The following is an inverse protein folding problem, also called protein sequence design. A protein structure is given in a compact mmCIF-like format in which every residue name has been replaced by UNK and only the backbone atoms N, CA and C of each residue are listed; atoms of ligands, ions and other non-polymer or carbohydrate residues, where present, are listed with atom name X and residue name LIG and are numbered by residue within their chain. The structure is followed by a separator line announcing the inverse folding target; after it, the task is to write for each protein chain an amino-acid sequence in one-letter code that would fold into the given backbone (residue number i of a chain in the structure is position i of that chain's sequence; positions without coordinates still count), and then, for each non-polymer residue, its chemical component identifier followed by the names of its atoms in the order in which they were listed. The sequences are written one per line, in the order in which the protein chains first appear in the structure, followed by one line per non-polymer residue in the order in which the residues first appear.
data_IF_552995629575
#
_entry.id   IF_552995629575
#
_cell.length_a   1.000
_cell.length_b   1.000
_cell.length_c   1.000
_cell.angle_alpha   90.00
_cell.angle_beta   90.00
_cell.angle_gamma   90.00
#
_symmetry.space_group_name_H-M   'P 1'
#
loop_
_entity.id
_entity.type
_entity.pdbx_description
1 polymer ?
#
# COMPACT_ATOMS: atom_id res chain seq x y z
N UNK A 1 -38.73 -51.05 -9.51
CA UNK A 1 -38.99 -50.09 -9.98
C UNK A 1 -38.30 -49.22 -10.32
N UNK A 2 -37.20 -48.48 -10.96
CA UNK A 2 -35.96 -48.22 -11.18
C UNK A 2 -36.34 -46.77 -10.04
N UNK A 3 -35.56 -46.00 -9.83
CA UNK A 3 -34.56 -44.69 -9.65
C UNK A 3 -33.48 -44.61 -9.74
N UNK A 4 -32.64 -44.38 -11.19
CA UNK A 4 -31.39 -44.29 -11.28
C UNK A 4 -30.25 -43.32 -10.48
N UNK A 5 -29.20 -44.77 -10.26
CA UNK A 5 -27.62 -44.03 -10.23
C UNK A 5 -27.39 -42.78 -10.79
N UNK A 6 -27.54 -41.32 -10.29
CA UNK A 6 -27.02 -40.72 -10.81
C UNK A 6 -25.31 -40.14 -10.42
N UNK A 7 -24.61 -40.72 -11.25
CA UNK A 7 -23.47 -40.26 -11.15
C UNK A 7 -22.77 -38.95 -12.03
N UNK A 8 -22.80 -38.10 -10.67
CA UNK A 8 -22.21 -36.86 -11.45
C UNK A 8 -20.81 -36.71 -11.23
N UNK A 9 -20.06 -37.34 -12.74
CA UNK A 9 -18.76 -37.16 -13.04
C UNK A 9 -18.60 -35.31 -13.28
N UNK A 10 -18.57 -34.58 -12.40
CA UNK A 10 -18.02 -33.41 -12.56
C UNK A 10 -16.23 -33.51 -12.96
N UNK A 11 -16.18 -33.64 -13.88
CA UNK A 11 -13.89 -33.75 -14.34
C UNK A 11 -13.47 -32.84 -13.47
N UNK A 12 -12.74 -33.23 -12.81
CA UNK A 12 -11.77 -32.38 -11.60
C UNK A 12 -10.88 -31.54 -11.74
N UNK A 13 -10.57 -31.32 -13.42
CA UNK A 13 -9.61 -30.74 -14.21
C UNK A 13 -10.48 -29.00 -14.59
N UNK A 14 -11.28 -29.02 -14.43
CA UNK A 14 -11.59 -27.62 -15.06
C UNK A 14 -12.15 -26.49 -14.23
N UNK A 15 -12.01 -26.12 -13.49
CA UNK A 15 -12.51 -25.05 -11.85
C UNK A 15 -11.15 -24.64 -11.45
N UNK A 16 -10.62 -25.63 -10.81
CA UNK A 16 -8.54 -25.34 -10.55
C UNK A 16 -8.01 -24.79 -11.57
N UNK A 17 -7.81 -25.48 -12.57
CA UNK A 17 -7.01 -24.60 -13.45
C UNK A 17 -7.08 -23.74 -13.99
N UNK A 18 -9.11 -23.46 -14.53
CA UNK A 18 -9.65 -22.17 -14.28
C UNK A 18 -9.18 -20.59 -13.59
N UNK A 19 -9.12 -21.15 -11.73
CA UNK A 19 -9.35 -20.37 -10.99
C UNK A 19 -7.39 -20.15 -11.25
N UNK A 20 -6.58 -21.12 -10.94
CA UNK A 20 -5.05 -20.98 -10.89
C UNK A 20 -4.66 -20.27 -12.48
N UNK A 21 -5.51 -20.27 -13.70
CA UNK A 21 -5.16 -19.60 -14.84
C UNK A 21 -5.35 -18.14 -14.30
N UNK A 22 -6.62 -17.24 -14.00
CA UNK A 22 -7.16 -16.56 -13.70
C UNK A 22 -6.06 -15.87 -12.33
N UNK A 23 -5.99 -15.99 -11.36
CA UNK A 23 -4.78 -15.85 -10.44
C UNK A 23 -3.50 -15.69 -11.22
N UNK A 24 -3.33 -16.15 -11.82
CA UNK A 24 -1.67 -15.98 -13.03
C UNK A 24 -2.26 -15.23 -13.45
N UNK A 25 -3.23 -15.16 -14.27
CA UNK A 25 -3.35 -13.89 -15.29
C UNK A 25 -3.95 -12.42 -14.31
N UNK A 26 -4.15 -12.68 -13.08
CA UNK A 26 -4.42 -11.57 -12.07
C UNK A 26 -3.17 -10.77 -11.19
N UNK A 27 -1.75 -12.09 -11.13
CA UNK A 27 -0.39 -11.64 -11.08
C UNK A 27 0.28 -10.91 -12.15
N UNK A 28 -0.29 -10.83 -13.14
CA UNK A 28 0.65 -10.62 -14.13
C UNK A 28 0.47 -8.90 -14.90
N UNK A 29 -0.10 -7.99 -13.87
CA UNK A 29 -0.64 -7.01 -13.75
C UNK A 29 0.17 -6.55 -12.96
N UNK A 30 1.64 -5.65 -13.03
CA UNK A 30 2.11 -4.54 -12.17
C UNK A 30 3.15 -5.44 -11.21
N UNK A 31 2.96 -6.82 -11.16
CA UNK A 31 3.41 -7.59 -10.21
C UNK A 31 4.62 -8.92 -10.57
N UNK A 32 5.32 -8.86 -11.71
CA UNK A 32 6.13 -9.90 -12.44
C UNK A 32 7.78 -9.58 -11.68
N UNK A 33 8.38 -8.80 -11.60
CA UNK A 33 9.39 -8.70 -10.81
C UNK A 33 9.85 -8.82 -9.29
N UNK A 34 8.80 -9.09 -8.79
CA UNK A 34 8.81 -9.16 -7.19
C UNK A 34 8.36 -10.68 -6.95
N UNK A 35 7.56 -11.46 -7.62
CA UNK A 35 7.42 -12.61 -8.11
C UNK A 35 8.28 -13.47 -8.29
N UNK A 36 9.40 -13.34 -9.37
CA UNK A 36 10.29 -13.15 -9.91
C UNK A 36 11.56 -13.42 -8.82
N UNK A 37 11.38 -12.69 -8.35
CA UNK A 37 12.78 -12.13 -6.91
C UNK A 37 12.56 -13.41 -6.18
N UNK A 38 11.28 -14.03 -5.55
CA UNK A 38 10.79 -14.64 -4.35
C UNK A 38 11.48 -15.95 -5.24
N UNK A 39 11.02 -16.17 -6.51
CA UNK A 39 11.07 -17.44 -7.30
C UNK A 39 12.47 -18.30 -7.78
N UNK A 40 13.52 -17.01 -7.85
CA UNK A 40 14.80 -17.07 -8.15
C UNK A 40 15.30 -16.96 -6.25
N UNK A 41 15.22 -16.30 -5.59
CA UNK A 41 15.53 -16.83 -4.10
C UNK A 41 15.20 -18.31 -3.80
N UNK A 42 14.42 -19.04 -3.89
CA UNK A 42 13.81 -20.28 -4.00
C UNK A 42 14.43 -20.89 -4.58
N UNK A 43 14.76 -20.28 -5.66
CA UNK A 43 15.25 -21.74 -6.59
C UNK A 43 17.25 -21.41 -6.75
N UNK A 44 17.23 -20.84 -5.89
CA UNK A 44 19.19 -20.12 -5.76
C UNK A 44 19.76 -19.88 -6.89
N UNK A 45 19.06 -19.19 -8.19
CA UNK A 45 19.23 -18.61 -9.31
C UNK A 45 19.97 -17.52 -9.00
N UNK A 46 21.17 -17.75 -8.71
CA UNK A 46 22.13 -16.16 -8.49
C UNK A 46 22.14 -15.11 -10.08
N UNK A 47 21.80 -15.72 -10.96
CA UNK A 47 21.82 -15.22 -12.49
C UNK A 47 20.78 -13.85 -12.41
N UNK A 48 19.44 -14.47 -12.43
CA UNK A 48 18.36 -14.12 -12.20
C UNK A 48 18.60 -12.92 -10.78
N UNK A 49 18.80 -13.20 -9.75
CA UNK A 49 19.10 -12.60 -8.32
C UNK A 49 20.15 -11.28 -8.89
N UNK A 50 21.00 -11.44 -9.56
CA UNK A 50 21.68 -10.49 -9.70
C UNK A 50 21.27 -9.68 -10.56
N UNK A 51 20.63 -9.93 -11.80
CA UNK A 51 19.86 -9.12 -12.39
C UNK A 51 18.73 -7.95 -12.13
N UNK A 52 18.06 -8.78 -11.14
CA UNK A 52 16.95 -8.04 -10.53
C UNK A 52 17.30 -6.89 -9.48
N UNK A 53 18.52 -7.35 -8.63
CA UNK A 53 19.06 -6.25 -7.40
C UNK A 53 19.77 -5.64 -8.59
N UNK A 54 20.30 -5.95 -9.63
CA UNK A 54 20.46 -4.14 -10.58
C UNK A 54 19.73 -3.52 -10.73
N UNK A 55 18.44 -3.77 -10.90
CA UNK A 55 17.29 -2.84 -11.21
C UNK A 55 16.25 -2.99 -9.27
N UNK A 56 17.13 -3.01 -8.83
CA UNK A 56 16.45 -2.83 -7.37
C UNK A 56 15.70 -1.83 -7.58
N UNK A 57 15.43 -0.87 -8.26
CA UNK A 57 14.28 0.40 -7.57
C UNK A 57 12.78 -0.21 -8.27
N UNK A 58 13.11 -0.83 -9.22
CA UNK A 58 11.67 -1.99 -9.42
C UNK A 58 11.05 -2.72 -8.89
N UNK A 59 11.71 -3.10 -7.72
CA UNK A 59 11.64 -4.19 -6.99
C UNK A 59 10.92 -3.44 -5.18
N UNK A 60 10.09 -3.85 -4.90
CA UNK A 60 9.32 -3.39 -3.19
C UNK A 60 9.72 -4.32 -2.24
N UNK A 61 10.35 -3.43 -1.14
CA UNK A 61 10.53 -3.32 0.09
C UNK A 61 9.59 -4.74 0.85
N UNK A 62 8.86 -5.29 0.35
CA UNK A 62 8.36 -6.40 1.24
C UNK A 62 8.80 -7.46 0.59
N UNK A 63 8.83 -7.40 -0.69
CA UNK A 63 9.85 -8.82 -1.27
C UNK A 63 11.16 -9.03 -1.33
N UNK A 64 11.90 -7.65 -0.84
CA UNK A 64 13.13 -7.99 -0.26
C UNK A 64 13.19 -8.86 1.01
N UNK A 65 12.20 -8.23 1.75
CA UNK A 65 12.48 -8.97 2.95
C UNK A 65 12.15 -10.39 3.02
N UNK A 66 10.84 -10.56 2.38
CA UNK A 66 10.41 -12.05 2.13
C UNK A 66 11.45 -12.94 1.19
N UNK A 67 12.16 -12.36 0.69
CA UNK A 67 13.21 -13.03 0.04
C UNK A 67 14.67 -13.69 1.08
N UNK A 68 15.04 -12.13 1.81
CA UNK A 68 15.97 -12.30 2.62
C UNK A 68 15.49 -13.65 4.26
N UNK A 69 14.40 -13.51 4.22
CA UNK A 69 13.77 -14.38 5.21
C UNK A 69 13.90 -15.78 4.92
N UNK A 70 13.06 -16.40 3.38
CA UNK A 70 13.64 -17.20 2.97
C UNK A 70 14.94 -18.17 2.92
N UNK A 71 16.10 -16.84 2.15
CA UNK A 71 17.37 -17.43 2.18
C UNK A 71 17.64 -17.32 3.95
N UNK A 72 17.34 -17.02 4.59
CA UNK A 72 17.98 -17.26 5.90
C UNK A 72 17.63 -19.19 6.27
N UNK A 73 16.18 -18.50 6.19
CA UNK A 73 15.53 -20.38 6.28
C UNK A 73 16.49 -21.19 5.67
N UNK A 74 16.99 -21.27 4.44
CA UNK A 74 17.82 -22.26 3.01
C UNK A 74 19.10 -22.07 3.78
N UNK A 75 19.71 -21.20 4.56
CA UNK A 75 21.09 -20.94 5.34
C UNK A 75 21.87 -20.41 3.91
N UNK A 76 21.56 -19.68 2.39
CA UNK A 76 22.26 -19.80 1.93
C UNK A 76 22.70 -18.13 1.74
N UNK A 77 23.89 -18.29 2.68
CA UNK A 77 24.96 -17.29 2.45
C UNK A 77 25.48 -15.88 1.46
N UNK A 78 25.07 -16.89 -0.21
CA UNK A 78 25.52 -16.36 -1.22
C UNK A 78 24.64 -15.21 -1.52
N UNK A 79 23.19 -15.16 -1.30
CA UNK A 79 22.11 -14.58 -1.13
C UNK A 79 21.70 -13.99 -0.63
N UNK A 80 21.73 -13.91 0.75
CA UNK A 80 21.78 -12.83 1.91
C UNK A 80 22.31 -11.67 1.74
N UNK A 81 24.04 -12.08 0.63
CA UNK A 81 24.99 -10.84 0.78
C UNK A 81 24.56 -9.96 -0.39
N UNK A 82 23.98 -10.87 -1.10
CA UNK A 82 23.44 -9.83 -2.70
C UNK A 82 22.30 -8.90 -2.28
N UNK A 83 21.51 -9.81 -1.12
CA UNK A 83 20.36 -8.72 -1.24
C UNK A 83 20.32 -7.67 0.02
N UNK A 84 21.64 -8.21 0.90
CA UNK A 84 21.80 -6.90 1.62
C UNK A 84 21.72 -5.68 1.22
N UNK A 85 23.03 -5.35 0.55
CA UNK A 85 23.02 -4.03 0.16
C UNK A 85 21.52 -3.53 -0.65
N UNK A 86 20.84 -4.28 -1.82
CA UNK A 86 19.38 -4.14 -2.33
C UNK A 86 18.49 -3.69 -1.14
N UNK A 87 18.38 -4.12 0.11
CA UNK A 87 17.60 -3.99 0.91
C UNK A 87 18.02 -2.21 1.02
N UNK A 88 19.44 -2.23 2.04
CA UNK A 88 19.76 -1.17 2.38
C UNK A 88 19.54 0.42 1.37
N UNK A 89 19.70 0.13 -0.07
CA UNK A 89 19.27 0.87 -0.61
C UNK A 89 18.01 1.40 -0.87
N UNK A 90 16.46 0.70 -0.92
CA UNK A 90 15.39 0.64 -0.78
C UNK A 90 15.29 1.18 0.89
N UNK A 91 15.75 0.60 1.74
CA UNK A 91 15.69 1.48 3.07
C UNK A 91 15.89 2.16 3.55
N UNK A 92 16.79 3.24 3.11
CA UNK A 92 17.24 4.57 2.71
C UNK A 92 16.46 5.22 2.22
N UNK A 93 15.80 4.83 0.65
CA UNK A 93 14.85 5.64 0.09
C UNK A 93 13.35 5.33 1.01
N UNK A 94 13.15 4.62 1.57
CA UNK A 94 12.46 4.37 2.42
C UNK A 94 12.18 5.34 4.01
N UNK A 95 13.35 5.62 4.31
CA UNK A 95 13.88 6.28 5.33
C UNK A 95 13.95 7.97 5.03
N UNK A 96 14.17 8.05 3.97
CA UNK A 96 13.40 9.38 3.11
C UNK A 96 12.36 10.19 2.88
N UNK A 97 11.30 8.44 3.20
CA UNK A 97 10.18 8.42 3.74
C UNK A 97 9.20 8.77 4.80
N UNK A 98 9.93 8.05 5.68
CA UNK A 98 9.77 7.78 7.25
C UNK A 98 10.57 8.88 8.40
N UNK A 99 11.17 10.18 7.37
CA UNK A 99 11.15 11.67 8.54
C UNK A 99 9.74 11.85 8.84
N UNK A 100 8.48 11.18 8.88
CA UNK A 100 7.00 11.37 9.26
C UNK A 100 7.17 10.95 10.54
N UNK A 101 7.86 11.32 11.84
CA UNK A 101 8.01 10.69 13.02
C UNK A 101 6.43 11.51 13.28
N UNK A 102 5.77 10.71 14.08
CA UNK A 102 4.67 11.02 15.40
C UNK A 102 3.62 11.59 14.46
N UNK A 103 3.02 12.31 13.76
CA UNK A 103 1.78 12.97 12.88
C UNK A 103 2.49 13.08 11.54
N UNK A 104 0.89 12.12 10.57
CA UNK A 104 1.02 12.07 9.27
C UNK A 104 0.27 13.70 9.37
N UNK A 105 0.83 14.61 8.57
CA UNK A 105 0.37 15.49 7.83
C UNK A 105 -0.53 15.79 7.43
N UNK A 106 -1.44 16.30 7.52
CA UNK A 106 -3.11 16.54 7.27
C UNK A 106 -2.87 16.53 5.75
N UNK A 107 -2.16 16.99 5.08
CA UNK A 107 -2.13 17.02 3.85
C UNK A 107 -1.43 16.06 3.02
N UNK A 108 -0.71 14.90 3.92
CA UNK A 108 -0.15 13.41 3.18
C UNK A 108 -1.49 12.35 2.96
N UNK A 109 -1.39 11.93 1.77
CA UNK A 109 -2.79 11.01 1.23
C UNK A 109 -1.88 9.78 0.74
N UNK A 110 -1.72 8.48 1.86
CA UNK A 110 -1.46 7.38 1.16
C UNK A 110 -2.77 6.55 0.62
N UNK A 111 -2.24 5.80 -0.62
CA UNK A 111 -3.03 4.86 -1.30
C UNK A 111 -4.31 5.39 -1.89
N UNK A 112 -3.69 6.65 -2.56
CA UNK A 112 -4.92 7.22 -3.21
C UNK A 112 -4.33 7.49 -4.90
N UNK A 113 -5.41 7.27 -5.36
CA UNK A 113 -4.90 7.48 -7.35
C UNK A 113 -5.18 8.52 -7.55
N UNK A 114 -4.63 8.88 -8.81
CA UNK A 114 -5.06 10.16 -9.31
C UNK A 114 -6.77 10.60 -9.23
N UNK A 115 -7.81 9.81 -9.50
CA UNK A 115 -8.86 9.92 -9.43
C UNK A 115 -10.04 10.03 -8.22
N UNK A 116 -9.27 9.45 -7.13
CA UNK A 116 -9.44 9.87 -5.82
C UNK A 116 -8.93 10.98 -5.32
N UNK A 117 -7.90 11.44 -5.58
CA UNK A 117 -7.25 12.51 -5.52
C UNK A 117 -8.29 13.52 -5.63
N UNK A 118 -8.70 13.84 -7.17
CA UNK A 118 -9.81 14.92 -7.68
C UNK A 118 -11.07 14.76 -7.06
N UNK A 119 -11.71 13.33 -7.23
CA UNK A 119 -13.27 13.56 -6.38
C UNK A 119 -12.76 14.15 -5.15
N UNK A 120 -11.60 13.44 -4.28
CA UNK A 120 -11.91 14.33 -2.52
C UNK A 120 -11.52 15.94 -2.79
N UNK A 121 -10.55 15.92 -3.21
CA UNK A 121 -10.30 17.61 -3.79
C UNK A 121 -11.34 18.79 -4.44
N UNK A 122 -12.34 17.98 -5.23
CA UNK A 122 -14.09 18.52 -5.34
C UNK A 122 -14.86 18.66 -4.37
N UNK A 123 -14.72 17.84 -3.09
CA UNK A 123 -16.19 17.63 -2.25
C UNK A 123 -16.08 19.76 -1.80
N UNK A 124 -17.17 19.91 -1.49
CA UNK A 124 -17.67 21.08 -0.86
C UNK A 124 -16.93 22.15 0.29
N UNK A 125 -16.74 20.67 0.56
CA UNK A 125 -15.55 21.34 1.98
C UNK A 125 -14.08 22.12 1.73
N UNK A 126 -14.06 21.64 0.50
CA UNK A 126 -12.63 21.91 -0.77
C UNK A 126 -12.38 23.38 -0.82
N UNK A 127 -12.02 24.57 -0.95
CA UNK A 127 -11.96 25.78 -2.00
C UNK A 127 -10.79 26.06 -2.82
N UNK A 128 -10.52 26.69 -3.35
CA UNK A 128 -9.34 27.35 -4.26
C UNK A 128 -8.28 27.03 -3.38
N UNK A 129 -7.23 26.44 -4.10
CA UNK A 129 -5.51 26.64 -3.72
C UNK A 129 -5.44 25.11 -2.39
N UNK A 130 -6.76 23.85 -2.08
CA UNK A 130 -6.53 23.76 -1.03
C UNK A 130 -6.11 22.29 -1.89
N UNK A 131 -5.11 21.59 -1.34
CA UNK A 131 -4.49 20.54 -1.69
C UNK A 131 -4.28 19.49 -1.03
N UNK A 132 -3.48 18.41 -1.25
CA UNK A 132 -2.78 17.15 -1.37
C UNK A 132 -1.45 16.87 -2.17
N UNK A 133 -1.09 16.10 -1.08
CA UNK A 133 0.59 15.58 -1.78
C UNK A 133 -0.04 13.76 -1.24
N UNK A 134 0.11 13.04 -2.94
CA UNK A 134 0.45 11.93 -2.91
C UNK A 134 0.55 11.25 -3.40
N UNK A 135 1.38 9.59 -2.98
CA UNK A 135 2.47 9.14 -4.31
C UNK A 135 2.16 9.26 -5.55
N UNK A 136 3.23 9.52 -6.06
CA UNK A 136 3.13 8.76 -7.54
C UNK A 136 2.92 7.91 -8.16
N UNK A 137 2.04 7.75 -8.89
CA UNK A 137 1.72 6.57 -10.20
C UNK A 137 2.79 6.49 -10.73
N UNK A 138 3.71 7.30 -11.53
CA UNK A 138 5.04 7.73 -12.24
C UNK A 138 5.95 7.18 -11.57
N UNK A 139 6.70 6.03 -11.72
CA UNK A 139 7.81 5.54 -10.80
C UNK A 139 9.04 6.63 -11.34
N UNK A 140 9.14 7.26 -12.32
CA UNK A 140 10.22 8.36 -12.00
C UNK A 140 10.00 9.74 -11.51
N UNK A 141 9.05 9.90 -10.36
CA UNK A 141 8.87 10.92 -9.50
C UNK A 141 8.05 10.04 -8.32
N UNK A 142 8.70 10.38 -6.98
CA UNK A 142 8.33 9.80 -6.03
C UNK A 142 6.69 10.46 -5.26
N UNK A 143 6.31 11.31 -5.60
CA UNK A 143 5.52 12.26 -5.34
C UNK A 143 4.69 12.87 -6.50
N UNK A 144 3.32 13.32 -6.47
CA UNK A 144 2.44 14.36 -6.70
C UNK A 144 1.63 14.90 -6.02
N UNK A 145 1.50 16.52 -6.20
CA UNK A 145 1.04 17.59 -5.40
C UNK A 145 -0.23 17.62 -6.20
N UNK A 146 -1.47 17.82 -5.83
CA UNK A 146 -2.94 17.92 -6.33
C UNK A 146 -3.71 19.05 -5.68
N UNK A 147 -3.77 20.37 -6.60
CA UNK A 147 -4.56 21.46 -5.66
C UNK A 147 -5.41 21.56 -7.10
N UNK A 148 -6.55 22.21 -6.06
CA UNK A 148 -8.06 22.75 -6.91
C UNK A 148 -7.82 24.04 -7.37
N UNK A 149 -8.17 24.23 -8.20
CA UNK A 149 -8.05 25.69 -9.32
C UNK A 149 -9.60 25.52 -9.67
N UNK A 150 -10.50 26.87 -9.03
CA UNK A 150 -11.66 26.49 -9.36
C UNK A 150 -12.86 25.19 -9.46
N UNK A 151 -13.17 24.80 -10.88
CA UNK A 151 -13.57 24.08 -10.97
C UNK A 151 -12.57 22.63 -11.71
N UNK A 152 -11.36 22.81 -12.22
CA UNK A 152 -10.23 22.15 -11.89
C UNK A 152 -9.57 21.16 -11.07
N UNK A 153 -8.81 20.24 -11.04
CA UNK A 153 -7.51 19.89 -10.21
C UNK A 153 -6.04 19.80 -11.22
N UNK A 154 -5.33 20.69 -10.43
CA UNK A 154 -3.72 20.81 -11.42
C UNK A 154 -3.22 19.64 -10.49
N UNK A 155 -2.48 18.47 -11.29
CA UNK A 155 -1.50 18.00 -10.64
C UNK A 155 0.03 17.98 -11.34
N UNK A 156 0.80 18.40 -9.98
CA UNK A 156 2.13 18.88 -10.41
C UNK A 156 3.13 17.65 -9.72
N UNK A 157 3.73 16.97 -10.55
CA UNK A 157 4.81 15.73 -9.87
C UNK A 157 6.05 16.53 -9.01
N UNK A 158 6.40 15.65 -7.97
CA UNK A 158 7.79 16.22 -7.38
C UNK A 158 8.69 14.98 -7.70
N UNK A 159 9.58 15.88 -8.08
CA UNK A 159 11.24 14.91 -8.54
C UNK A 159 12.07 15.24 -7.03
N UNK A 160 13.06 14.21 -7.09
CA UNK A 160 14.08 14.05 -6.23
C UNK A 160 15.29 14.01 -6.81
N UNK A 161 15.91 14.86 -6.22
CA UNK A 161 17.52 15.16 -6.80
C UNK A 161 18.41 14.20 -6.01
N UNK A 162 18.64 13.51 -6.55
CA UNK A 162 19.42 11.87 -5.54
C UNK A 162 20.79 12.51 -4.77
N UNK A 163 21.67 13.72 -5.59
CA UNK A 163 22.94 14.04 -5.33
C UNK A 163 22.75 15.04 -4.01
N UNK A 164 21.97 15.77 -4.21
CA UNK A 164 21.47 16.58 -2.98
C UNK A 164 20.48 16.15 -1.85
N UNK A 165 20.09 15.18 -2.03
CA UNK A 165 18.91 14.80 -1.53
C UNK A 165 17.67 16.16 -1.40
N UNK A 166 17.19 16.10 -2.10
CA UNK A 166 16.35 17.30 -2.00
C UNK A 166 15.15 17.31 -3.21
N UNK A 167 13.84 17.89 -2.93
CA UNK A 167 12.60 17.71 -3.54
C UNK A 167 12.30 18.67 -4.48
N UNK A 168 11.86 18.70 -5.48
CA UNK A 168 11.24 19.89 -6.96
C UNK A 168 10.33 19.64 -6.95
N UNK A 169 9.34 20.72 -8.03
CA UNK A 169 8.43 20.81 -8.67
C UNK A 169 8.51 20.73 -10.09
N UNK A 170 7.92 19.27 -10.53
CA UNK A 170 8.30 19.99 -12.43
C UNK A 170 7.40 20.78 -12.68
N UNK A 171 8.03 21.22 -13.90
CA UNK A 171 9.15 21.52 -14.75
C UNK A 171 10.05 21.91 -14.31
N UNK A 172 10.29 22.97 -13.15
CA UNK A 172 11.12 24.01 -12.45
C UNK A 172 11.86 23.12 -11.66
N UNK A 173 13.24 23.22 -11.90
CA UNK A 173 14.22 22.64 -10.72
C UNK A 173 14.95 23.82 -9.82
N UNK A 174 14.62 25.22 -10.35
CA UNK A 174 14.64 26.64 -9.48
C UNK A 174 14.63 26.81 -8.30
N UNK A 175 13.70 25.64 -7.79
CA UNK A 175 13.74 25.69 -6.07
C UNK A 175 14.03 24.43 -5.68
N UNK A 176 14.36 23.95 -4.76
CA UNK A 176 14.89 23.01 -4.21
C UNK A 176 14.50 22.45 -2.71
N UNK A 177 14.24 21.28 -2.11
CA UNK A 177 13.74 21.61 -0.93
C UNK A 177 14.07 20.52 -0.07
N UNK A 178 14.77 20.32 1.19
CA UNK A 178 14.96 19.33 1.82
C UNK A 178 14.02 18.73 2.62
N UNK A 179 13.01 18.78 2.39
CA UNK A 179 11.49 17.66 2.56
C UNK A 179 9.83 18.41 2.51
N UNK A 180 8.90 17.81 2.23
CA UNK A 180 7.82 18.20 1.25
C UNK A 180 6.79 19.20 2.36
N UNK A 181 7.59 19.13 4.00
CA UNK A 181 6.87 20.35 4.28
C UNK A 181 7.61 21.77 4.30
N UNK A 182 9.10 22.09 3.75
CA UNK A 182 9.61 23.43 3.21
C UNK A 182 8.88 23.74 1.92
N UNK A 183 8.47 22.48 1.34
CA UNK A 183 8.40 22.82 -0.23
C UNK A 183 6.50 23.37 -0.19
N UNK A 184 5.59 22.58 0.81
CA UNK A 184 4.43 23.36 1.25
C UNK A 184 4.38 24.51 1.35
N UNK A 185 5.22 24.87 2.52
CA UNK A 185 5.49 26.42 2.92
C UNK A 185 6.23 27.29 2.24
N UNK A 186 6.45 26.79 1.25
CA UNK A 186 7.51 27.75 -0.26
C UNK A 186 5.89 28.06 -0.74
N UNK A 187 5.26 26.85 -1.41
CA UNK A 187 4.12 27.13 -2.30
C UNK A 187 2.70 27.59 -1.28
N UNK A 188 2.99 27.95 -0.34
CA UNK A 188 1.83 28.99 0.59
C UNK A 188 2.01 30.14 0.65
N UNK A 189 3.70 31.07 0.33
CA UNK A 189 3.82 31.99 0.37
C UNK A 189 4.49 32.87 -0.54
N UNK A 190 5.61 32.03 -0.82
CA UNK A 190 5.74 32.56 -2.25
C UNK A 190 6.32 31.98 -3.45
N UNK A 191 5.83 30.79 -3.29
CA UNK A 191 6.30 29.81 -4.87
C UNK A 191 4.78 30.05 -6.04
N UNK A 192 4.87 29.99 -6.98
CA UNK A 192 4.47 30.58 -8.07
C UNK A 192 3.50 29.04 -8.85
N UNK A 193 2.37 28.69 -8.25
CA UNK A 193 1.19 27.26 -9.08
C UNK A 193 0.24 27.76 -10.24
N UNK A 194 -0.28 27.08 -10.28
CA UNK A 194 -2.02 27.35 -10.58
C UNK A 194 -2.56 28.77 -9.78
N UNK A 195 -2.14 28.51 -8.18
CA UNK A 195 -2.64 28.92 -7.34
C UNK A 195 -1.91 29.19 -5.85
N UNK A 196 -2.22 30.08 -5.12
CA UNK A 196 -1.48 29.81 -3.80
C UNK A 196 -1.82 28.36 -3.16
N UNK A 197 -1.11 27.67 -2.10
CA UNK A 197 -2.00 26.88 -1.42
C UNK A 197 -2.02 27.18 0.12
N UNK A 198 -3.22 26.84 0.34
CA UNK A 198 -4.24 27.50 1.28
C UNK A 198 -4.34 26.62 2.43
N UNK A 199 -5.29 25.44 2.38
CA UNK A 199 -5.04 24.59 3.41
C UNK A 199 -5.47 22.79 3.16
N UNK A 200 -5.05 22.22 3.67
CA UNK A 200 -5.03 20.16 3.61
C UNK A 200 -5.94 20.39 3.11
N UNK A 201 -6.45 19.28 2.01
CA UNK A 201 -7.49 18.20 1.16
C UNK A 201 -8.17 18.03 2.85
N UNK A 202 -9.56 18.30 2.63
CA UNK A 202 -10.85 18.00 4.05
C UNK A 202 -11.13 16.17 3.53
N UNK A 203 -10.77 15.47 4.39
CA UNK A 203 -11.32 13.93 4.12
C UNK A 203 -11.68 13.93 5.92
N UNK A 204 -13.20 13.38 5.31
CA UNK A 204 -14.12 12.58 6.47
C UNK A 204 -13.45 11.22 6.98
N UNK A 205 -12.27 11.24 7.61
CA UNK A 205 -11.88 10.19 7.86
C UNK A 205 -12.14 8.56 8.86
N UNK A 206 -14.05 9.11 9.17
CA UNK A 206 -14.71 8.30 9.54
C UNK A 206 -15.33 7.11 8.62
N UNK A 207 -14.97 7.21 7.07
CA UNK A 207 -15.51 6.55 6.47
C UNK A 207 -13.80 5.00 5.78
N UNK A 208 -12.94 5.54 6.26
CA UNK A 208 -11.81 4.96 5.76
C UNK A 208 -10.58 4.64 7.31
N UNK A 209 -12.25 3.90 7.99
CA UNK A 209 -10.71 3.11 9.09
C UNK A 209 -10.01 1.65 9.15
N UNK A 210 -9.52 1.53 7.89
CA UNK A 210 -8.63 0.12 7.71
C UNK A 210 -7.15 0.44 7.65
N UNK A 211 -6.47 2.01 8.18
CA UNK A 211 -5.57 2.06 7.87
C UNK A 211 -5.15 2.22 9.71
N UNK A 212 -5.87 2.57 10.23
CA UNK A 212 -5.37 2.84 12.06
C UNK A 212 -5.22 1.54 12.39
N UNK A 213 -6.40 0.42 12.04
CA UNK A 213 -6.25 -1.05 12.80
C UNK A 213 -4.86 -2.02 12.00
N UNK A 214 -4.31 -1.47 11.37
CA UNK A 214 -2.99 -2.30 10.78
C UNK A 214 -1.27 -1.61 11.33
N UNK A 215 -1.76 -0.65 12.48
CA UNK A 215 -0.21 -0.40 13.20
C UNK A 215 -0.14 -1.02 14.56
N UNK A 216 -1.09 -1.70 15.49
CA UNK A 216 -0.66 -2.15 16.70
C UNK A 216 -1.73 -3.81 16.56
N UNK A 217 -0.54 -4.26 15.87
CA UNK A 217 -1.08 -5.64 16.83
C UNK A 217 -0.92 -5.95 18.00
N UNK A 218 -2.46 -6.19 18.45
CA UNK A 218 -2.38 -7.23 20.11
C UNK A 218 -2.95 -6.51 21.13
N UNK A 219 -3.86 -5.83 20.83
CA UNK A 219 -5.05 -6.08 22.36
C UNK A 219 -6.09 -4.50 22.25
N UNK A 220 -6.83 -4.92 21.51
CA UNK A 220 -8.22 -4.36 21.84
C UNK A 220 -8.98 -4.49 22.92
N UNK A 221 -9.12 -3.41 23.92
CA UNK A 221 -9.90 -4.04 24.70
C UNK A 221 -11.07 -4.42 24.44
N UNK A 222 -11.84 -5.56 24.81
CA UNK A 222 -12.94 -6.57 24.32
C UNK A 222 -14.41 -5.35 25.24
N UNK A 223 -14.01 -4.74 26.26
CA UNK A 223 -14.87 -3.72 26.35
C UNK A 223 -15.87 -3.08 25.52
N UNK A 224 -14.86 -2.88 24.33
CA UNK A 224 -15.64 -1.97 23.40
C UNK A 224 -16.37 -2.32 22.24
N UNK A 225 -16.55 -3.94 22.21
CA UNK A 225 -16.68 -4.94 21.15
C UNK A 225 -17.83 -5.00 21.68
N UNK A 226 -19.01 -4.59 20.90
CA UNK A 226 -20.80 -5.33 20.96
C UNK A 226 -21.05 -5.81 19.98
N UNK A 227 -21.26 -7.30 20.15
CA UNK A 227 -21.91 -8.25 19.12
C UNK A 227 -23.22 -8.10 18.55
N UNK A 228 -23.46 -8.20 17.68
CA UNK A 228 -25.37 -7.47 17.40
C UNK A 228 -25.53 -8.59 16.48
N UNK A 229 -24.93 -9.60 15.92
CA UNK A 229 -25.46 -10.56 15.12
C UNK A 229 -24.57 -12.15 15.37
N UNK A 230 -24.94 -13.02 14.96
CA UNK A 230 -24.60 -14.07 14.75
C UNK A 230 -24.76 -14.17 13.06
N UNK A 231 -23.20 -14.44 12.17
CA UNK A 231 -23.64 -14.35 11.06
C UNK A 231 -23.51 -16.13 9.98
N UNK A 232 -22.84 -16.69 11.61
CA UNK A 232 -22.99 -18.16 11.13
C UNK A 232 -22.08 -19.31 12.27
N UNK A 233 -22.31 -20.41 12.02
CA UNK A 233 -20.97 -21.43 12.98
C UNK A 233 -20.37 -22.34 11.83
N UNK A 234 -19.13 -22.33 12.24
CA UNK A 234 -18.60 -23.27 11.23
C UNK A 234 -17.89 -24.59 12.44
N UNK A 235 -16.81 -25.71 12.48
CA UNK A 235 -16.51 -26.66 13.53
C UNK A 235 -15.64 -26.24 14.45
N UNK A 236 -14.67 -24.64 14.01
CA UNK A 236 -13.59 -24.06 14.84
C UNK A 236 -14.23 -22.72 15.07
N UNK A 237 -15.28 -21.97 14.73
CA UNK A 237 -15.48 -20.85 15.03
C UNK A 237 -16.78 -20.15 14.93
N UNK A 238 -16.99 -19.55 15.73
CA UNK A 238 -18.36 -18.83 15.43
C UNK A 238 -18.23 -17.37 14.88
N UNK A 239 -18.90 -17.00 13.72
CA UNK A 239 -18.79 -15.20 13.11
C UNK A 239 -19.86 -14.52 13.47
N UNK A 240 -19.56 -13.79 13.39
CA UNK A 240 -20.87 -12.76 14.32
C UNK A 240 -20.18 -11.39 13.54
N UNK A 241 -21.67 -10.14 13.57
CA UNK A 241 -21.20 -8.90 13.10
C UNK A 241 -21.26 -8.50 14.83
N UNK A 242 -20.44 -7.48 14.81
CA UNK A 242 -20.01 -6.20 15.76
C UNK A 242 -19.97 -5.26 15.66
N UNK A 243 -19.83 -3.92 16.63
CA UNK A 243 -19.64 -2.70 16.72
C UNK A 243 -18.64 -2.49 17.49
N UNK A 244 -17.23 -1.70 17.39
CA UNK A 244 -16.86 -1.66 17.62
C UNK A 244 -16.37 0.06 17.47
N UNK A 245 -16.87 1.22 18.45
CA UNK A 245 -16.79 2.37 18.25
C UNK A 245 -17.90 2.81 17.18
N UNK A 246 -18.86 2.57 17.67
CA UNK A 246 -20.01 2.44 15.69
C UNK A 246 -19.81 2.15 14.65
N UNK A 247 -18.43 1.30 14.71
CA UNK A 247 -18.22 0.64 13.32
C UNK A 247 -18.12 -0.78 13.44
N UNK A 248 -19.20 -1.02 11.94
CA UNK A 248 -19.58 -2.83 12.40
C UNK A 248 -18.03 -3.18 11.77
N UNK A 249 -18.08 -4.32 12.21
CA UNK A 249 -17.30 -5.03 12.49
C UNK A 249 -17.63 -6.52 11.97
N UNK A 250 -16.56 -7.75 11.33
CA UNK A 250 -16.81 -9.25 11.46
C UNK A 250 -16.15 -9.80 12.59
N UNK A 251 -16.40 -10.05 13.52
CA UNK A 251 -15.89 -10.83 14.67
C UNK A 251 -16.13 -12.54 14.33
N UNK A 252 -14.81 -13.08 14.67
CA UNK A 252 -14.49 -14.60 14.34
C UNK A 252 -14.19 -15.52 16.23
N UNK A 253 -15.27 -15.89 16.70
CA UNK A 253 -15.19 -16.07 18.06
C UNK A 253 -14.40 -17.93 18.11
N UNK A 254 -13.18 -17.77 18.43
CA UNK A 254 -12.81 -18.99 18.40
C UNK A 254 -13.20 -19.88 19.38
N UNK A 255 -13.99 -21.30 19.06
CA UNK A 255 -14.55 -22.20 19.85
C UNK A 255 -13.35 -22.70 20.72
N UNK A 256 -13.07 -22.72 22.05
CA UNK A 256 -12.34 -23.45 22.97
C UNK A 256 -12.74 -24.93 22.52
N UNK A 257 -11.41 -25.61 22.59
CA UNK A 257 -11.64 -27.00 22.11
C UNK A 257 -11.90 -27.48 24.07
N UNK A 258 -12.97 -28.32 23.91
CA UNK A 258 -13.25 -29.37 24.80
C UNK A 258 -12.74 -30.44 24.38
N UNK A 259 -11.52 -31.26 25.20
CA UNK A 259 -10.46 -32.06 24.69
C UNK A 259 -11.27 -32.90 25.81
N UNK A 260 -11.72 -34.16 24.96
CA UNK A 260 -11.86 -35.24 25.81
C UNK A 260 -11.59 -36.36 24.73
#
# INVERSE_FOLDING_TARGET
MDKEKHEVHIEKETIEVQIKKLELQRLESQTDKDVMLIKAVDESDIATLTHLVKNVDELDLSALSIAKEISKEKNNAIVIKLLDPALRKIQERTALTSTVDGETEAWYFTGIDRQEATHLLMDPENDVGSFLIRQSENPATPFTLSVRFGEAINHYRIGFLQDDATYFVIPSKLHTFKNLQDLVKFYTYEGSLCCPLTKACYRDDRQNTTSTLHKEGLKMDTAQLRLIKKLGSGQFAERFEGLVQDIKVAVKNIKANSGN
#
